data_IF_350619964304
#
_entry.id   IF_350619964304
#
_cell.length_a   1.000
_cell.length_b   1.000
_cell.length_c   1.000
_cell.angle_alpha   90.00
_cell.angle_beta   90.00
_cell.angle_gamma   90.00
#
_symmetry.space_group_name_H-M   'P 1'
#
loop_
_entity.id
_entity.type
_entity.pdbx_description
1 polymer ?
#
# COMPACT_ATOMS: atom_id res chain seq x y z
N UNK A 1 5.63 16.63 1.21
CA UNK A 1 5.21 15.27 0.35
C UNK A 1 6.49 13.99 0.17
N UNK A 2 6.90 13.17 0.31
CA UNK A 2 7.62 12.25 0.05
C UNK A 2 6.94 11.08 -0.66
N UNK A 3 7.74 10.78 -1.85
CA UNK A 3 7.49 9.46 -1.87
C UNK A 3 8.46 8.73 -2.03
N UNK A 4 8.02 7.26 -1.72
CA UNK A 4 9.11 5.63 -1.74
C UNK A 4 8.40 4.95 -2.41
N UNK A 5 9.56 4.26 -3.30
CA UNK A 5 9.01 3.53 -4.00
C UNK A 5 9.90 1.80 -3.83
N UNK A 6 9.58 0.55 -3.79
CA UNK A 6 10.18 -0.42 -3.82
C UNK A 6 10.24 -1.60 -4.50
N UNK A 7 10.77 -1.95 -4.99
CA UNK A 7 10.49 -3.21 -6.26
C UNK A 7 10.59 -4.20 -5.88
N UNK A 8 10.99 -4.79 -4.85
CA UNK A 8 11.35 -5.97 -4.30
C UNK A 8 10.09 -7.03 -4.53
N UNK A 9 9.19 -6.28 -4.43
CA UNK A 9 7.76 -7.17 -4.27
C UNK A 9 7.06 -7.86 -5.96
N UNK A 10 7.93 -6.85 -6.62
CA UNK A 10 7.43 -6.46 -7.68
C UNK A 10 8.10 -7.97 -8.01
N UNK A 11 9.60 -7.90 -8.15
CA UNK A 11 10.65 -8.44 -8.78
C UNK A 11 10.56 -10.15 -8.50
N UNK A 12 10.37 -10.02 -7.26
CA UNK A 12 9.84 -11.56 -6.65
C UNK A 12 9.03 -11.81 -7.20
N UNK A 13 7.33 -11.66 -7.42
CA UNK A 13 6.51 -11.81 -8.53
C UNK A 13 6.90 -12.75 -10.29
N UNK A 14 7.98 -11.78 -10.47
CA UNK A 14 8.25 -12.28 -11.82
C UNK A 14 8.89 -13.16 -11.73
N UNK A 15 9.93 -13.33 -10.79
CA UNK A 15 11.11 -14.70 -10.35
C UNK A 15 9.96 -16.14 -9.38
N UNK A 16 8.97 -15.83 -9.61
CA UNK A 16 7.89 -16.49 -8.50
C UNK A 16 7.97 -16.86 -7.57
N UNK A 17 8.99 -16.23 -6.72
CA UNK A 17 9.56 -15.88 -5.06
C UNK A 17 8.46 -15.98 -3.95
N UNK A 18 7.93 -16.90 -3.42
CA UNK A 18 6.74 -16.60 -3.01
C UNK A 18 7.01 -16.04 -1.48
N UNK A 19 7.82 -16.70 -0.79
CA UNK A 19 8.63 -16.50 0.74
C UNK A 19 9.34 -15.48 0.44
N UNK A 20 10.11 -14.87 -0.17
CA UNK A 20 10.65 -13.62 -0.80
C UNK A 20 9.76 -12.62 -0.94
N UNK A 21 8.75 -12.60 -1.49
CA UNK A 21 8.04 -11.65 -2.05
C UNK A 21 6.95 -10.80 -0.65
N UNK A 22 6.50 -12.17 0.35
CA UNK A 22 5.84 -12.09 1.70
C UNK A 22 6.95 -11.52 2.43
N UNK A 23 8.39 -11.74 2.86
CA UNK A 23 9.30 -10.81 3.05
C UNK A 23 9.78 -9.73 2.97
N UNK A 24 9.76 -9.45 1.80
CA UNK A 24 9.59 -8.31 1.11
C UNK A 24 8.84 -7.09 1.53
N UNK A 25 7.41 -7.55 1.53
CA UNK A 25 6.19 -7.17 2.26
C UNK A 25 6.34 -6.51 3.92
N UNK A 26 6.70 -7.37 4.36
CA UNK A 26 7.26 -7.52 5.96
C UNK A 26 7.97 -6.57 6.10
N UNK A 27 9.70 -6.56 5.22
CA UNK A 27 10.45 -5.36 5.82
C UNK A 27 9.75 -4.43 5.21
N UNK A 28 9.35 -4.33 4.04
CA UNK A 28 8.97 -2.74 3.71
C UNK A 28 7.71 -1.86 5.23
N UNK A 29 7.12 -2.76 5.86
CA UNK A 29 6.20 -2.61 6.94
C UNK A 29 6.83 -1.88 8.17
N UNK A 30 8.50 -3.10 8.57
CA UNK A 30 8.96 -3.11 9.58
C UNK A 30 10.32 -2.05 9.73
N UNK A 31 10.30 -1.92 8.37
CA UNK A 31 11.71 -0.59 8.18
C UNK A 31 11.47 0.70 7.75
N UNK A 32 10.55 0.54 7.45
CA UNK A 32 10.02 1.82 6.53
C UNK A 32 8.58 2.17 6.88
N UNK A 33 7.58 1.58 6.86
CA UNK A 33 6.30 2.07 7.48
C UNK A 33 6.36 2.59 8.95
N UNK A 34 6.34 1.50 9.62
CA UNK A 34 6.71 1.76 11.22
C UNK A 34 7.72 3.01 11.62
N UNK A 35 9.26 2.86 11.06
CA UNK A 35 9.73 3.90 11.40
C UNK A 35 9.26 5.37 11.47
N UNK A 36 8.41 5.70 9.99
CA UNK A 36 8.43 6.46 9.07
C UNK A 36 6.62 6.91 9.82
N UNK A 37 5.90 6.56 10.67
CA UNK A 37 4.85 6.23 11.10
C UNK A 37 5.25 7.02 12.72
N UNK A 38 5.73 6.23 13.56
CA UNK A 38 6.16 6.41 14.78
C UNK A 38 6.73 7.51 14.59
N UNK A 39 7.87 8.23 13.86
CA UNK A 39 8.59 9.55 13.66
C UNK A 39 7.44 10.61 13.41
N UNK A 40 6.45 10.36 12.49
CA UNK A 40 5.43 11.31 12.31
C UNK A 40 4.41 11.73 13.50
N UNK A 41 4.67 10.80 14.23
CA UNK A 41 3.40 10.81 15.19
C UNK A 41 4.07 11.82 16.38
N UNK A 42 5.65 11.73 16.61
CA UNK A 42 6.37 12.09 17.86
C UNK A 42 6.54 13.57 17.08
N UNK A 43 5.64 13.90 16.28
CA UNK A 43 6.35 15.36 15.41
C UNK A 43 5.18 16.36 15.71
N UNK A 44 4.12 15.66 16.40
CA UNK A 44 2.95 16.26 16.86
C UNK A 44 2.09 17.43 15.53
N UNK A 45 2.01 16.82 14.54
CA UNK A 45 1.58 17.14 13.34
C UNK A 45 0.59 15.88 12.46
N UNK A 46 -0.21 16.68 12.26
CA UNK A 46 -1.30 15.89 11.16
C UNK A 46 -0.57 15.14 10.08
N UNK A 47 -0.56 14.22 9.67
CA UNK A 47 -0.16 14.18 8.39
C UNK A 47 -0.87 12.43 7.93
N UNK A 48 -0.48 12.18 6.81
CA UNK A 48 -1.32 11.08 5.83
C UNK A 48 -0.10 10.16 5.25
N UNK A 49 -0.56 9.01 5.52
CA UNK A 49 0.11 7.91 4.27
C UNK A 49 -0.64 6.65 3.54
N UNK A 50 -0.18 6.96 2.02
CA UNK A 50 -0.99 6.05 0.99
C UNK A 50 -0.02 4.93 1.18
N UNK A 51 -0.80 3.48 1.02
CA UNK A 51 0.11 2.59 0.58
C UNK A 51 -0.18 1.73 -0.56
N UNK A 52 0.42 1.30 -1.22
CA UNK A 52 -0.75 0.72 -2.82
C UNK A 52 0.29 -0.03 -3.25
N UNK A 53 0.43 -1.21 -3.89
CA UNK A 53 1.20 -1.24 -5.27
C UNK A 53 0.61 -0.69 -6.30
N UNK A 54 1.72 -0.27 -6.94
CA UNK A 54 1.33 0.65 -8.73
C UNK A 54 0.55 -0.35 -9.35
N UNK A 55 0.90 -1.98 -9.84
CA UNK A 55 0.38 -2.75 -9.97
C UNK A 55 0.22 -4.30 -9.91
N UNK A 56 -0.50 -5.03 -10.36
CA UNK A 56 -0.43 -6.33 -9.60
C UNK A 56 0.97 -7.33 -10.65
N UNK A 57 1.03 -8.18 -9.89
CA UNK A 57 2.57 -8.92 -10.74
C UNK A 57 2.42 -10.52 -10.15
N UNK A 58 0.81 -10.69 -10.30
CA UNK A 58 0.64 -12.52 -9.79
C UNK A 58 1.82 -13.36 -10.24
N UNK A 59 2.47 -14.25 -8.53
CA UNK A 59 3.19 -14.88 -8.54
C UNK A 59 2.69 -16.30 -9.90
N UNK A 60 1.61 -16.56 -10.30
CA UNK A 60 1.19 -17.44 -11.10
C UNK A 60 1.52 -16.63 -12.45
N UNK A 61 1.18 -15.92 -13.04
CA UNK A 61 1.42 -15.16 -14.65
C UNK A 61 3.15 -14.75 -14.58
N UNK A 62 3.87 -13.92 -13.37
CA UNK A 62 5.11 -14.08 -13.52
C UNK A 62 5.30 -12.53 -14.40
N UNK A 63 3.83 -11.92 -14.39
CA UNK A 63 4.25 -10.43 -15.07
C UNK A 63 3.14 -9.64 -14.60
N UNK A 64 3.50 -8.49 -15.66
CA UNK A 64 2.12 -7.34 -14.65
C UNK A 64 0.72 -7.54 -15.29
N UNK A 65 -0.20 -7.39 -14.69
CA UNK A 65 -1.73 -7.37 -14.89
C UNK A 65 -2.39 -6.13 -14.96
N UNK A 66 -3.34 -6.15 -15.18
CA UNK A 66 -4.47 -5.03 -14.55
C UNK A 66 -5.52 -5.44 -14.18
N UNK A 67 -5.51 -6.53 -13.17
CA UNK A 67 -6.13 -6.36 -11.47
C UNK A 67 -6.23 -5.24 -10.90
N UNK A 68 -7.46 -4.92 -10.61
CA UNK A 68 -7.54 -4.36 -9.24
C UNK A 68 -6.33 -4.48 -8.00
N UNK A 69 -5.45 -3.62 -7.56
CA UNK A 69 -4.43 -4.00 -6.29
C UNK A 69 -4.99 -2.73 -5.14
N UNK A 70 -5.47 -3.75 -3.84
CA UNK A 70 -5.28 -2.56 -2.61
C UNK A 70 -4.74 -1.47 -2.14
N UNK A 71 -5.34 -0.93 -1.62
CA UNK A 71 -4.80 0.77 -1.29
C UNK A 71 -5.08 0.78 -0.03
N UNK A 72 -4.45 1.30 1.03
CA UNK A 72 -4.87 2.11 2.26
C UNK A 72 -4.81 4.00 2.53
N UNK A 73 -5.49 4.34 2.67
CA UNK A 73 -5.39 5.93 3.62
C UNK A 73 -5.46 5.85 4.65
N UNK A 74 -4.16 6.22 5.22
CA UNK A 74 -4.66 6.97 7.01
C UNK A 74 -4.35 7.87 7.03
N UNK A 75 -5.13 9.13 7.79
CA UNK A 75 -4.88 10.21 8.16
C UNK A 75 -5.30 10.28 9.53
N UNK A 76 -4.00 10.79 10.32
CA UNK A 76 -3.89 11.12 11.80
C UNK A 76 -4.78 11.81 12.04
N UNK A 77 -5.17 12.91 11.58
CA UNK A 77 -6.35 14.10 12.00
C UNK A 77 -7.91 13.19 12.21
N UNK A 78 -8.63 11.74 11.46
CA UNK A 78 -9.65 11.83 11.99
C UNK A 78 -9.80 10.45 11.78
N UNK A 79 -10.50 10.03 13.12
CA UNK A 79 -11.11 8.70 14.00
C UNK A 79 -11.24 8.00 12.38
N UNK A 80 -11.16 6.95 11.62
CA UNK A 80 -11.44 6.13 11.19
C UNK A 80 -11.54 4.89 11.46
N UNK A 81 -13.04 3.85 10.86
CA UNK A 81 -12.57 2.69 11.08
C UNK A 81 -12.14 2.00 9.47
N UNK A 82 -11.65 1.02 10.05
CA UNK A 82 -10.69 0.13 8.57
C UNK A 82 -11.55 -1.20 9.14
N UNK A 83 -10.17 -2.13 7.99
CA UNK A 83 -10.37 -3.52 8.03
C UNK A 83 -8.82 -4.28 8.72
N UNK A 84 -8.87 -5.19 9.38
CA UNK A 84 -7.65 -5.63 10.34
C UNK A 84 -6.56 -5.60 9.32
N UNK A 85 -6.77 -5.83 8.29
CA UNK A 85 -5.94 -6.61 7.15
C UNK A 85 -5.78 -5.73 5.82
N UNK A 86 -4.50 -6.11 5.48
CA UNK A 86 -4.10 -5.11 3.98
C UNK A 86 -3.67 -6.23 3.02
N UNK A 87 -5.05 -6.52 2.16
CA UNK A 87 -5.12 -7.44 1.00
C UNK A 87 -6.15 -7.50 -0.17
N UNK A 88 -5.46 -8.04 -1.43
CA UNK A 88 -6.74 -7.85 -2.06
C UNK A 88 -8.06 -8.43 -1.86
N UNK A 89 -8.56 -9.09 -0.58
CA UNK A 89 -10.22 -10.00 -0.12
C UNK A 89 -9.85 -9.12 0.56
N UNK A 90 -9.84 -8.54 1.64
CA UNK A 90 -10.60 -7.53 2.61
C UNK A 90 -10.16 -6.04 1.61
N UNK A 91 -10.06 -5.62 0.75
CA UNK A 91 -9.98 -4.25 0.27
C UNK A 91 -10.91 -4.50 -0.41
N UNK A 92 -11.29 -5.24 -0.91
CA UNK A 92 -12.35 -5.70 -1.76
C UNK A 92 -13.75 -5.64 -1.42
N UNK A 93 -13.58 -6.06 -0.25
CA UNK A 93 -14.97 -6.41 0.71
C UNK A 93 -15.55 -4.90 1.44
N UNK A 94 -14.35 -4.03 1.33
CA UNK A 94 -15.07 -2.55 2.00
C UNK A 94 -15.61 -1.88 0.85
N UNK A 95 -15.66 -2.61 -0.16
CA UNK A 95 -16.53 -1.51 -1.72
C UNK A 95 -16.07 -0.41 -2.18
N UNK A 96 -15.04 0.20 -1.17
CA UNK A 96 -14.37 1.12 -1.78
C UNK A 96 -13.19 0.93 -3.47
N UNK A 97 -13.63 1.48 -4.02
CA UNK A 97 -12.90 1.42 -5.26
C UNK A 97 -12.63 2.52 -6.48
N UNK A 98 -11.53 2.66 -6.74
CA UNK A 98 -11.06 3.78 -7.52
C UNK A 98 -10.58 3.29 -8.90
N UNK A 99 -11.52 3.67 -9.90
CA UNK A 99 -11.68 3.26 -11.53
C UNK A 99 -10.13 3.66 -12.01
N UNK A 100 -9.87 4.75 -11.81
CA UNK A 100 -9.32 5.48 -12.45
C UNK A 100 -7.92 5.91 -11.71
N UNK A 101 -6.99 4.62 -11.45
CA UNK A 101 -5.96 4.95 -10.58
C UNK A 101 -5.19 5.87 -10.29
N UNK A 102 -4.66 6.72 -10.72
CA UNK A 102 -4.18 8.44 -11.33
C UNK A 102 -4.71 9.57 -10.19
N UNK A 103 -6.41 9.09 -10.11
CA UNK A 103 -7.01 9.87 -9.42
C UNK A 103 -6.71 9.83 -8.04
N UNK A 104 -6.05 8.60 -7.34
CA UNK A 104 -6.36 8.49 -5.94
C UNK A 104 -4.92 9.36 -5.50
N UNK A 105 -4.29 10.35 -6.05
CA UNK A 105 -3.43 11.31 -5.74
C UNK A 105 -4.32 12.79 -5.30
N UNK A 106 -5.29 12.80 -6.09
CA UNK A 106 -6.26 14.08 -5.95
C UNK A 106 -6.79 14.04 -4.17
N UNK A 107 -7.61 12.26 -4.31
CA UNK A 107 -8.40 12.16 -3.29
C UNK A 107 -7.36 11.78 -1.71
N UNK A 108 -5.80 11.29 -1.97
CA UNK A 108 -4.92 11.70 -0.70
C UNK A 108 -4.53 12.64 -0.29
N UNK A 109 -4.27 13.88 -1.41
CA UNK A 109 -3.63 15.33 -1.03
C UNK A 109 -4.97 16.22 -0.44
N UNK A 110 -6.41 16.36 -1.22
CA UNK A 110 -7.53 17.11 -0.94
C UNK A 110 -7.99 16.41 0.24
N UNK A 111 -8.54 15.59 0.50
CA UNK A 111 -9.62 15.17 1.36
C UNK A 111 -8.23 14.16 2.61
#
# INVERSE_FOLDING_TARGET
FVYIHVEAPDECGHRHEIENKVKSIELIDKHILGPVTDYLASENESFKVLITPDHATPLSLRTHTNDPVPFMIYNSAVSSEGVDTFNEKTAGETGLFIETGHTIMDKFINN
#
